data_IF_851662536177
#
_entry.id   IF_851662536177
#
_cell.length_a   1.000
_cell.length_b   1.000
_cell.length_c   1.000
_cell.angle_alpha   90.00
_cell.angle_beta   90.00
_cell.angle_gamma   90.00
#
_symmetry.space_group_name_H-M   'P 1'
#
loop_
_entity.id
_entity.type
_entity.pdbx_description
1 polymer ?
#
# COMPACT_ATOMS: atom_id res chain seq x y z
N UNK A 1 23.65 21.66 21.63
CA UNK A 1 23.92 20.31 20.80
C UNK A 1 22.37 19.94 20.54
N UNK A 2 22.03 19.96 19.38
CA UNK A 2 20.65 19.61 19.25
C UNK A 2 20.85 17.94 19.17
N UNK A 3 19.66 16.94 20.15
CA UNK A 3 19.85 15.26 19.92
C UNK A 3 18.55 15.02 18.81
N UNK A 4 18.83 15.11 17.47
CA UNK A 4 17.97 15.27 16.92
C UNK A 4 18.50 13.48 15.99
N UNK A 5 18.13 12.32 16.41
CA UNK A 5 18.58 11.41 15.20
C UNK A 5 17.52 10.78 14.66
N UNK A 6 16.52 11.40 13.79
CA UNK A 6 15.48 11.25 13.50
C UNK A 6 15.84 10.24 11.70
N UNK A 7 15.19 9.01 12.01
CA UNK A 7 15.24 8.14 10.53
C UNK A 7 14.96 8.55 9.32
N UNK A 8 15.63 8.73 8.27
CA UNK A 8 15.38 9.35 7.20
C UNK A 8 15.56 8.38 6.26
N UNK A 9 14.42 7.94 5.50
CA UNK A 9 14.01 7.28 4.73
C UNK A 9 13.71 7.73 3.23
N UNK A 10 14.49 7.24 1.64
CA UNK A 10 14.20 7.51 0.52
C UNK A 10 15.39 7.10 -0.08
N UNK A 11 14.89 6.76 -1.31
CA UNK A 11 13.41 6.43 -1.22
C UNK A 11 12.50 5.23 -0.82
N UNK A 12 11.35 5.68 -0.64
CA UNK A 12 10.25 4.25 0.39
C UNK A 12 10.21 3.94 -0.70
N UNK A 13 10.75 1.88 -0.30
CA UNK A 13 10.05 0.60 -0.84
C UNK A 13 9.19 0.27 -0.25
N UNK A 14 8.38 -1.19 -0.46
CA UNK A 14 7.79 -2.37 0.20
C UNK A 14 8.23 -2.82 1.29
N UNK A 15 9.59 -2.81 1.11
CA UNK A 15 10.28 -3.44 2.30
C UNK A 15 10.44 -2.71 3.26
N UNK A 16 10.52 -1.46 3.12
CA UNK A 16 10.24 -0.42 4.14
C UNK A 16 9.07 -0.28 4.98
N UNK A 17 7.69 -1.32 4.91
CA UNK A 17 7.05 -1.09 5.96
C UNK A 17 7.31 -2.36 6.92
N UNK A 18 7.68 -1.79 8.15
CA UNK A 18 8.12 -2.13 9.44
C UNK A 18 7.54 -1.39 10.33
N UNK A 19 8.04 -2.13 12.02
CA UNK A 19 7.88 -1.71 13.01
C UNK A 19 9.15 -0.72 13.11
N UNK A 20 9.67 0.00 13.42
CA UNK A 20 10.60 0.69 13.63
C UNK A 20 10.78 1.30 15.51
N UNK A 21 11.93 1.30 16.08
CA UNK A 21 12.72 1.97 17.69
C UNK A 21 13.80 2.07 17.63
N UNK A 22 14.25 3.92 18.39
CA UNK A 22 14.83 4.06 18.33
C UNK A 22 15.37 3.66 20.02
N UNK A 23 16.32 3.14 20.25
CA UNK A 23 17.05 2.49 21.08
C UNK A 23 18.44 3.63 21.46
N UNK A 24 18.74 3.92 22.85
CA UNK A 24 19.92 4.68 22.96
C UNK A 24 20.69 3.51 24.27
N UNK A 25 22.05 3.34 24.03
CA UNK A 25 22.50 2.16 24.86
C UNK A 25 23.05 3.01 26.17
N UNK A 26 23.42 2.12 27.30
CA UNK A 26 23.54 2.62 28.47
C UNK A 26 24.98 3.99 28.86
N UNK A 27 25.28 4.72 29.25
CA UNK A 27 26.16 6.16 29.44
C UNK A 27 27.36 5.62 29.93
N UNK A 28 28.50 5.86 29.77
CA UNK A 28 29.43 5.84 30.25
C UNK A 28 29.48 5.74 31.72
N UNK A 29 28.87 6.30 32.79
CA UNK A 29 28.56 6.26 33.73
C UNK A 29 27.44 6.25 34.43
N UNK A 30 26.70 4.47 33.64
CA UNK A 30 26.36 4.02 34.13
C UNK A 30 24.55 4.51 33.91
N UNK A 31 24.02 5.65 33.06
CA UNK A 31 23.00 5.81 32.98
C UNK A 31 22.37 4.53 31.84
N UNK A 32 21.12 4.45 32.37
CA UNK A 32 19.99 3.36 31.74
C UNK A 32 20.07 3.54 30.53
N UNK A 33 19.82 2.77 29.30
CA UNK A 33 19.55 2.28 27.97
C UNK A 33 18.07 2.81 28.03
N UNK A 34 17.50 3.63 27.37
CA UNK A 34 16.18 3.93 26.61
C UNK A 34 15.89 3.61 25.24
N UNK A 35 14.46 2.92 25.40
CA UNK A 35 13.66 2.46 23.84
C UNK A 35 12.69 3.39 24.31
N UNK A 36 12.44 3.64 22.57
CA UNK A 36 10.95 4.64 22.42
C UNK A 36 10.12 3.79 22.27
N UNK A 37 8.35 4.18 22.23
CA UNK A 37 7.76 3.46 21.64
C UNK A 37 7.72 3.30 19.70
N UNK A 38 7.42 2.07 19.99
CA UNK A 38 7.31 1.49 18.52
C UNK A 38 6.60 2.69 17.33
N UNK A 39 6.95 2.49 16.47
CA UNK A 39 6.44 3.35 14.93
C UNK A 39 6.21 2.82 14.22
N UNK A 40 5.00 2.30 13.30
CA UNK A 40 4.90 1.65 12.24
C UNK A 40 4.55 2.38 11.10
N UNK A 41 5.68 2.14 10.09
CA UNK A 41 5.41 2.61 8.47
C UNK A 41 4.56 1.56 8.02
N UNK A 42 3.59 2.23 7.45
CA UNK A 42 2.84 1.80 6.20
C UNK A 42 3.15 2.00 5.20
N UNK A 43 3.48 1.31 4.18
CA UNK A 43 4.02 1.53 2.60
C UNK A 43 2.76 1.15 1.58
N UNK A 44 2.23 2.12 1.06
CA UNK A 44 0.74 2.14 0.28
C UNK A 44 1.68 1.91 -1.19
N UNK A 45 0.98 1.27 -1.81
CA UNK A 45 1.32 0.73 -3.27
C UNK A 45 -0.29 1.12 -3.92
N UNK A 46 0.29 1.71 -5.21
CA UNK A 46 -0.79 2.34 -5.76
C UNK A 46 -0.90 1.08 -6.85
N UNK A 47 -2.29 0.73 -6.94
CA UNK A 47 -2.89 -0.64 -7.82
C UNK A 47 -2.56 -0.38 -9.34
N UNK A 48 -2.14 -1.31 -10.80
CA UNK A 48 -2.26 -1.05 -11.94
C UNK A 48 -3.47 -0.32 -11.97
N UNK A 49 -3.92 0.24 -13.55
CA UNK A 49 -4.69 0.69 -14.07
C UNK A 49 -5.95 -0.41 -14.51
N UNK A 50 -7.33 -0.68 -13.80
CA UNK A 50 -8.29 -1.15 -13.65
C UNK A 50 -8.58 -1.88 -15.77
N UNK A 51 -8.05 -3.30 -16.04
CA UNK A 51 -8.39 -3.59 -16.91
C UNK A 51 -10.11 -4.16 -17.03
N UNK A 52 -10.50 -4.06 -18.14
CA UNK A 52 -11.75 -5.46 -18.66
C UNK A 52 -10.81 -6.59 -19.26
N UNK A 53 -10.94 -7.72 -18.65
CA UNK A 53 -10.24 -8.78 -19.13
C UNK A 53 -10.96 -9.77 -21.01
N UNK A 54 -12.24 -8.76 -20.87
CA UNK A 54 -12.72 -9.15 -22.10
C UNK A 54 -12.41 -8.16 -23.33
N UNK A 55 -11.76 -6.86 -23.00
CA UNK A 55 -11.39 -6.17 -24.00
C UNK A 55 -12.11 -4.94 -24.33
N UNK A 56 -12.04 -4.04 -25.05
CA UNK A 56 -12.76 -2.91 -25.89
C UNK A 56 -14.26 -3.37 -26.09
N UNK A 57 -14.22 -4.49 -26.92
CA UNK A 57 -15.74 -4.92 -27.61
C UNK A 57 -15.89 -6.27 -27.26
N UNK A 58 -17.34 -6.71 -26.96
CA UNK A 58 -17.43 -7.89 -27.31
C UNK A 58 -18.55 -8.52 -27.17
N UNK A 59 -18.90 -9.41 -28.81
CA UNK A 59 -19.24 -9.71 -29.69
C UNK A 59 -20.36 -10.98 -29.12
N UNK A 60 -21.60 -10.19 -28.46
CA UNK A 60 -22.85 -10.97 -27.94
C UNK A 60 -24.32 -11.51 -28.64
N UNK A 61 -24.73 -13.22 -28.19
CA UNK A 61 -26.09 -13.31 -28.84
C UNK A 61 -27.21 -13.06 -28.00
N UNK A 62 -28.56 -12.73 -28.49
CA UNK A 62 -30.11 -12.85 -27.81
C UNK A 62 -29.80 -14.28 -26.75
N UNK A 63 -30.31 -13.72 -25.57
CA UNK A 63 -30.36 -14.77 -24.74
C UNK A 63 -29.31 -15.29 -23.59
N UNK A 64 -27.77 -15.13 -24.51
CA UNK A 64 -26.87 -15.38 -24.12
C UNK A 64 -26.59 -14.79 -22.79
N UNK A 65 -25.90 -15.55 -21.61
CA UNK A 65 -25.51 -14.80 -20.41
C UNK A 65 -23.89 -14.65 -21.01
N UNK A 66 -23.13 -13.51 -20.38
CA UNK A 66 -22.01 -13.22 -20.51
C UNK A 66 -21.62 -12.81 -18.88
N UNK A 67 -20.22 -12.80 -18.87
CA UNK A 67 -19.16 -12.24 -17.80
C UNK A 67 -17.93 -11.57 -18.08
N UNK A 68 -18.12 -10.51 -17.54
CA UNK A 68 -17.19 -8.82 -17.37
C UNK A 68 -16.19 -9.29 -15.93
N UNK A 69 -15.00 -9.24 -16.45
CA UNK A 69 -14.06 -9.39 -15.07
C UNK A 69 -13.12 -8.02 -15.58
N UNK A 70 -13.29 -7.10 -14.39
CA UNK A 70 -12.35 -6.04 -14.32
C UNK A 70 -11.55 -6.57 -12.94
N UNK A 71 -10.17 -6.09 -13.21
CA UNK A 71 -9.12 -6.52 -12.43
C UNK A 71 -7.70 -5.33 -12.40
N UNK A 72 -7.79 -5.28 -11.25
CA UNK A 72 -6.72 -3.83 -11.02
C UNK A 72 -5.79 -4.65 -10.03
N UNK A 73 -4.74 -5.31 -10.71
CA UNK A 73 -3.46 -6.05 -10.15
C UNK A 73 -2.76 -4.97 -9.00
N UNK A 74 -1.64 -5.87 -7.97
CA UNK A 74 -1.13 -5.35 -7.06
C UNK A 74 -0.95 -3.92 -5.98
N UNK A 75 -2.29 -3.70 -5.86
CA UNK A 75 -2.63 -2.55 -4.63
C UNK A 75 -2.58 -2.97 -3.42
N UNK A 76 -1.61 -1.54 -3.09
CA UNK A 76 -1.87 -2.14 -1.44
C UNK A 76 -2.06 -1.00 -0.69
N UNK A 77 -3.27 -1.24 0.13
CA UNK A 77 -4.04 -2.15 0.14
C UNK A 77 -4.81 -2.69 -1.26
N UNK A 78 -5.99 -3.69 -1.44
CA UNK A 78 -6.41 -3.90 -2.49
C UNK A 78 -7.46 -2.70 -2.98
N UNK A 79 -7.48 -2.88 -3.84
CA UNK A 79 -8.46 -1.50 -4.94
C UNK A 79 -9.92 -2.09 -4.56
N UNK A 80 -10.67 -0.99 -4.69
CA UNK A 80 -12.35 -1.34 -4.25
C UNK A 80 -12.69 -1.37 -6.03
N UNK A 81 -13.67 -1.77 -6.37
CA UNK A 81 -13.74 -2.59 -7.75
C UNK A 81 -15.42 -1.95 -7.86
N UNK A 82 -15.64 -0.77 -8.57
CA UNK A 82 -17.29 -0.61 -8.66
C UNK A 82 -17.31 -0.53 -10.42
N UNK A 83 -18.94 -1.38 -10.45
CA UNK A 83 -19.30 -1.42 -12.12
C UNK A 83 -20.41 -0.10 -12.08
N UNK A 84 -20.45 0.56 -13.49
CA UNK A 84 -21.70 1.39 -13.50
C UNK A 84 -22.19 1.13 -15.11
N UNK A 85 -23.38 1.47 -15.15
CA UNK A 85 -24.15 1.12 -16.18
C UNK A 85 -23.32 2.00 -17.47
N UNK A 86 -24.05 2.57 -18.74
CA UNK A 86 -23.82 3.43 -19.59
C UNK A 86 -24.17 4.28 -19.93
N UNK A 87 -25.49 4.77 -18.72
CA UNK A 87 -25.95 5.94 -17.96
C UNK A 87 -24.84 6.72 -16.92
N UNK A 88 -24.09 5.74 -16.28
CA UNK A 88 -23.07 6.43 -15.05
C UNK A 88 -23.82 5.97 -14.27
N UNK A 89 -24.63 5.83 -13.82
CA UNK A 89 -25.66 5.42 -12.39
C UNK A 89 -25.16 3.44 -11.90
#
# INVERSE_FOLDING_TARGET
>A
MVGDYSLEIFPVMLDDDARYECQVSPGAQGQPGIRSHFAKLTVLVPPDPPKIVQGDYLVTTEDREIELECISFAGKPAAEITWIDGLGT
#
